data_IF_552696142915
#
_entry.id   IF_552696142915
#
_cell.length_a   1.000
_cell.length_b   1.000
_cell.length_c   1.000
_cell.angle_alpha   90.00
_cell.angle_beta   90.00
_cell.angle_gamma   90.00
#
_symmetry.space_group_name_H-M   'P 1'
#
loop_
_entity.id
_entity.type
_entity.pdbx_description
1 polymer ?
#
# COMPACT_ATOMS: atom_id res chain seq x y z
N UNK A 1 -3.42 -11.66 -3.16
CA UNK A 1 -3.73 -10.21 -3.32
C UNK A 1 -1.98 -9.58 -3.83
N UNK A 2 -1.66 -8.97 -5.14
CA UNK A 2 -0.37 -8.29 -5.45
C UNK A 2 -0.77 -6.84 -5.63
N UNK A 3 0.49 -6.26 -4.96
CA UNK A 3 0.40 -4.58 -5.10
C UNK A 3 1.51 -4.14 -5.69
N UNK A 4 1.06 -3.39 -6.73
CA UNK A 4 2.24 -2.90 -7.97
C UNK A 4 1.93 -0.96 -7.76
N UNK A 5 3.21 -0.79 -8.02
CA UNK A 5 3.60 0.85 -7.98
C UNK A 5 4.10 0.85 -9.58
N UNK A 6 3.32 2.45 -10.30
CA UNK A 6 3.92 2.46 -11.20
C UNK A 6 4.96 3.00 -11.27
N UNK A 7 6.14 3.26 -12.34
CA UNK A 7 7.11 3.70 -12.56
C UNK A 7 6.86 5.17 -11.88
N UNK A 8 6.07 5.80 -12.62
CA UNK A 8 5.92 7.41 -11.69
C UNK A 8 5.44 7.69 -10.72
N UNK A 9 5.25 6.83 -9.60
CA UNK A 9 4.59 6.29 -8.51
C UNK A 9 3.19 7.11 -8.37
N UNK A 10 2.46 6.95 -9.39
CA UNK A 10 1.55 8.02 -9.84
C UNK A 10 0.27 6.86 -9.29
N UNK A 11 0.36 5.81 -9.90
CA UNK A 11 -0.90 4.86 -9.47
C UNK A 11 -0.51 3.58 -8.93
N UNK A 12 -0.75 3.30 -7.78
CA UNK A 12 -1.10 2.14 -7.17
C UNK A 12 -2.42 1.27 -7.61
N UNK A 13 -1.83 -0.41 -7.89
CA UNK A 13 -3.30 -0.78 -8.39
C UNK A 13 -2.88 -2.15 -7.62
N UNK A 14 -4.15 -2.73 -7.33
CA UNK A 14 -4.00 -3.80 -5.64
C UNK A 14 -5.02 -4.96 -6.83
N UNK A 15 -4.41 -6.53 -7.27
CA UNK A 15 -4.92 -7.51 -7.05
C UNK A 15 -5.43 -8.31 -6.73
N UNK A 16 -6.43 -8.54 -6.59
CA UNK A 16 -6.86 -9.84 -5.80
C UNK A 16 -7.35 -10.94 -6.54
N UNK A 17 -7.07 -12.03 -6.56
CA UNK A 17 -7.45 -13.22 -6.96
C UNK A 17 -7.81 -14.24 -6.22
N UNK A 18 -9.05 -14.99 -6.47
CA UNK A 18 -10.22 -16.12 -6.20
C UNK A 18 -9.57 -17.22 -7.46
N UNK A 19 -10.19 -18.55 -7.18
CA UNK A 19 -10.14 -19.70 -8.05
C UNK A 19 -10.66 -19.39 -9.23
N UNK A 20 -11.55 -18.87 -9.64
CA UNK A 20 -12.59 -18.32 -10.47
C UNK A 20 -12.29 -16.42 -10.92
N UNK A 21 -11.96 -15.74 -10.25
CA UNK A 21 -12.37 -14.41 -10.40
C UNK A 21 -11.16 -13.53 -9.91
N UNK A 22 -10.77 -11.99 -10.63
CA UNK A 22 -10.12 -11.22 -9.64
C UNK A 22 -11.12 -10.17 -9.50
N UNK A 23 -10.32 -9.26 -8.65
CA UNK A 23 -10.74 -7.80 -8.18
C UNK A 23 -9.45 -7.26 -8.46
N UNK A 24 -9.86 -5.82 -8.71
CA UNK A 24 -8.59 -4.87 -9.77
C UNK A 24 -9.33 -3.66 -8.28
N UNK A 25 -8.25 -3.05 -8.01
CA UNK A 25 -8.37 -1.45 -7.18
C UNK A 25 -7.24 -0.73 -7.64
N UNK A 26 -7.76 0.40 -8.72
CA UNK A 26 -6.60 1.53 -8.61
C UNK A 26 -6.86 2.44 -8.01
N UNK A 27 -5.47 3.48 -7.56
CA UNK A 27 -5.72 4.29 -7.04
C UNK A 27 -5.08 4.92 -7.55
N UNK A 28 -5.13 6.86 -8.02
CA UNK A 28 -4.17 7.59 -8.93
C UNK A 28 -3.79 8.98 -7.86
N UNK A 29 -2.85 8.71 -7.61
CA UNK A 29 -2.34 10.00 -6.87
C UNK A 29 -1.79 11.22 -7.44
N UNK A 30 -1.72 12.60 -6.79
CA UNK A 30 -1.23 13.67 -7.73
C UNK A 30 0.25 13.17 -7.71
N UNK A 31 0.74 14.46 -8.67
CA UNK A 31 2.28 14.25 -9.06
C UNK A 31 2.54 15.25 -8.04
N UNK A 32 3.95 14.94 -7.22
CA UNK A 32 4.51 15.07 -5.98
C UNK A 32 4.03 14.40 -4.39
N UNK A 33 2.95 13.68 -4.97
CA UNK A 33 2.67 13.00 -4.12
C UNK A 33 4.05 11.83 -3.14
N UNK A 34 3.78 11.93 -1.82
CA UNK A 34 5.06 11.19 -0.77
C UNK A 34 4.36 10.46 -0.53
N UNK A 35 4.97 8.99 -0.74
CA UNK A 35 3.99 7.93 0.45
C UNK A 35 4.73 7.72 1.85
N UNK A 36 4.06 7.15 2.68
CA UNK A 36 4.38 6.84 4.10
C UNK A 36 5.71 5.90 4.15
N UNK A 37 6.41 5.94 4.40
CA UNK A 37 7.50 4.94 5.12
C UNK A 37 6.60 4.18 6.37
N UNK A 38 6.01 2.83 6.32
CA UNK A 38 6.04 2.03 7.39
C UNK A 38 6.97 1.48 7.71
N UNK A 39 6.81 1.57 9.12
CA UNK A 39 8.00 0.97 9.94
C UNK A 39 7.37 0.38 11.01
N UNK A 40 7.98 -0.99 11.54
CA UNK A 40 7.44 -1.88 12.33
C UNK A 40 8.46 -1.80 13.94
N UNK A 41 8.23 -1.56 14.87
CA UNK A 41 9.11 -1.54 16.71
C UNK A 41 10.08 -3.27 16.02
N UNK A 42 11.14 -3.31 15.36
CA UNK A 42 11.32 -4.60 15.98
C UNK A 42 12.12 -4.98 14.67
N UNK A 43 13.30 -5.91 14.19
CA UNK A 43 14.36 -6.28 13.73
C UNK A 43 13.42 -7.34 12.47
N UNK A 44 11.89 -7.32 13.04
CA UNK A 44 11.49 -8.50 12.29
C UNK A 44 10.99 -8.07 11.00
N UNK A 45 11.50 -8.43 9.78
CA UNK A 45 10.35 -8.61 8.62
C UNK A 45 9.40 -9.17 8.47
N UNK A 46 8.58 -8.03 8.17
CA UNK A 46 7.09 -8.70 7.83
C UNK A 46 6.68 -8.87 6.57
N UNK A 47 6.28 -9.70 6.23
CA UNK A 47 5.85 -10.32 4.88
C UNK A 47 4.03 -10.28 5.03
N UNK A 48 3.42 -10.23 6.05
CA UNK A 48 1.95 -10.13 6.07
C UNK A 48 1.54 -8.66 6.63
N UNK A 49 1.10 -7.96 5.88
CA UNK A 49 0.40 -6.85 6.64
C UNK A 49 -1.42 -7.15 6.69
N UNK A 50 -1.88 -6.26 7.64
CA UNK A 50 -3.33 -6.42 7.73
C UNK A 50 -3.88 -5.75 6.69
N UNK A 51 -5.57 -6.09 6.00
CA UNK A 51 -5.99 -5.35 5.17
C UNK A 51 -6.16 -3.45 5.75
N UNK A 52 -6.62 -3.71 6.94
CA UNK A 52 -6.90 -2.03 7.09
C UNK A 52 -5.50 -1.63 7.21
N UNK A 53 -4.39 -1.68 7.19
CA UNK A 53 -3.30 -1.16 7.06
C UNK A 53 -2.94 -0.79 5.92
N UNK A 54 -3.27 -1.63 4.77
CA UNK A 54 -3.01 -1.59 3.45
C UNK A 54 -4.09 -0.22 3.05
N UNK A 55 -5.54 -0.38 3.58
CA UNK A 55 -6.52 0.80 3.18
C UNK A 55 -6.17 2.25 3.40
N UNK A 56 -5.23 2.24 5.08
CA UNK A 56 -4.66 3.36 5.45
C UNK A 56 -3.29 3.94 4.87
N UNK A 57 -3.12 3.46 4.25
CA UNK A 57 -1.59 3.37 3.49
C UNK A 57 -2.08 3.91 2.34
N UNK A 58 -3.13 3.26 1.78
CA UNK A 58 -3.78 3.73 0.14
C UNK A 58 -4.48 5.18 0.59
N UNK A 59 -5.12 5.64 1.90
CA UNK A 59 -6.04 6.48 1.68
C UNK A 59 -5.37 8.13 1.92
N UNK A 60 -4.00 7.86 2.93
CA UNK A 60 -3.23 9.18 3.48
C UNK A 60 -2.52 9.76 2.42
N UNK A 61 -2.40 11.14 2.04
CA UNK A 61 -1.11 12.21 1.81
C UNK A 61 -0.80 12.32 2.97
N UNK A 62 0.53 12.56 3.18
CA UNK A 62 1.66 13.43 3.38
C UNK A 62 2.18 13.34 5.06
N UNK A 63 3.32 12.65 5.27
CA UNK A 63 4.49 13.29 6.31
C UNK A 63 4.25 12.28 7.31
N UNK A 64 4.87 11.10 7.67
CA UNK A 64 5.93 11.13 8.84
C UNK A 64 6.06 9.45 8.44
N UNK A 65 6.80 8.47 9.35
CA UNK A 65 7.05 7.58 9.55
C UNK A 65 5.81 7.22 10.52
N UNK A 66 4.96 5.84 9.97
CA UNK A 66 3.55 5.21 10.40
C UNK A 66 4.59 4.01 11.21
N UNK A 67 4.25 3.88 12.50
CA UNK A 67 4.57 3.07 13.70
C UNK A 67 2.92 2.36 13.72
N UNK A 68 3.23 1.08 13.33
CA UNK A 68 2.34 -0.05 12.97
C UNK A 68 2.75 -0.74 14.68
N UNK A 69 2.00 -1.33 15.27
CA UNK A 69 2.11 -2.22 16.35
C UNK A 69 2.03 -3.67 16.16
#
# INVERSE_FOLDING_TARGET
>A
VFIVMSRNRRIVRMFSFDNRSYSLFEKKFVAGYQFMKVERNGADTVYRIAWKDVVLILENPIVKTLQIR
#
